data_IF_959583111800
#
_entry.id   IF_959583111800
#
_cell.length_a   1.000
_cell.length_b   1.000
_cell.length_c   1.000
_cell.angle_alpha   90.00
_cell.angle_beta   90.00
_cell.angle_gamma   90.00
#
_symmetry.space_group_name_H-M   'P 1'
#
loop_
_entity.id
_entity.type
_entity.pdbx_description
1 polymer ?
#
# COMPACT_ATOMS: atom_id res chain seq x y z
N UNK A 1 6.84 18.23 -7.81
CA UNK A 1 8.23 19.24 -7.59
C UNK A 1 7.16 20.37 -7.61
N UNK A 2 6.17 20.93 -8.93
CA UNK A 2 5.50 21.93 -8.89
C UNK A 2 4.69 22.51 -7.29
N UNK A 3 4.50 21.68 -7.04
CA UNK A 3 3.71 21.95 -5.52
C UNK A 3 4.33 21.85 -4.43
N UNK A 4 5.70 21.07 -4.59
CA UNK A 4 6.61 21.41 -3.45
C UNK A 4 7.54 22.73 -3.51
N UNK A 5 7.85 23.64 -5.01
CA UNK A 5 7.77 24.47 -5.04
C UNK A 5 6.89 25.29 -4.46
N UNK A 6 5.54 25.58 -4.63
CA UNK A 6 4.43 25.86 -4.30
C UNK A 6 4.44 26.25 -2.93
N UNK A 7 4.25 24.83 -1.98
CA UNK A 7 4.54 24.36 -0.59
C UNK A 7 5.61 25.61 -0.45
N UNK A 8 6.88 25.68 -0.36
CA UNK A 8 8.28 26.10 -0.21
C UNK A 8 7.94 27.82 0.35
N UNK A 9 7.25 28.45 -0.87
CA UNK A 9 6.75 29.66 -1.01
C UNK A 9 5.91 30.55 0.08
N UNK A 10 5.11 28.84 0.47
CA UNK A 10 4.24 29.39 1.46
C UNK A 10 3.92 29.23 2.93
N UNK A 11 5.19 28.00 3.14
CA UNK A 11 5.37 27.36 4.41
C UNK A 11 7.20 27.55 4.62
N UNK A 12 8.05 28.23 3.85
CA UNK A 12 9.22 28.61 3.95
C UNK A 12 10.48 26.94 3.62
N UNK A 13 9.75 26.35 3.06
CA UNK A 13 10.66 25.09 2.89
C UNK A 13 11.37 24.41 4.02
N UNK A 14 10.43 24.43 5.13
CA UNK A 14 10.40 23.32 6.57
C UNK A 14 10.70 22.13 6.14
N UNK A 15 10.13 21.61 5.53
CA UNK A 15 10.12 20.13 4.75
C UNK A 15 11.33 19.88 3.94
N UNK A 16 12.28 18.71 4.01
CA UNK A 16 13.35 19.02 3.57
C UNK A 16 12.93 18.27 2.16
N UNK A 17 13.70 18.31 0.90
CA UNK A 17 12.98 17.44 -0.34
C UNK A 17 13.37 16.35 -0.50
N UNK A 18 14.54 15.68 -0.05
CA UNK A 18 14.60 14.43 0.12
C UNK A 18 13.52 13.54 0.76
N UNK A 19 12.97 14.40 2.13
CA UNK A 19 12.16 13.46 2.89
C UNK A 19 10.46 13.11 1.98
N UNK A 20 10.40 14.50 0.92
CA UNK A 20 9.01 14.35 0.56
C UNK A 20 9.48 13.24 -0.55
N UNK A 21 10.82 13.01 -1.43
CA UNK A 21 11.06 11.63 -2.44
C UNK A 21 10.76 10.92 -1.40
N UNK A 22 11.56 10.28 -0.18
CA UNK A 22 10.95 9.25 1.02
C UNK A 22 9.76 9.09 0.81
N UNK A 23 8.95 9.72 1.10
CA UNK A 23 7.91 9.39 1.62
C UNK A 23 6.99 9.05 0.02
N UNK A 24 7.13 9.98 -1.02
CA UNK A 24 6.29 9.78 -2.46
C UNK A 24 6.90 8.03 -2.45
N UNK A 25 8.36 7.52 -2.14
CA UNK A 25 8.56 6.09 -2.65
C UNK A 25 8.08 5.04 -1.94
N UNK A 26 7.53 5.33 -0.36
CA UNK A 26 6.92 4.86 0.69
C UNK A 26 5.36 4.56 0.08
N UNK A 27 4.81 5.53 -0.64
CA UNK A 27 3.51 6.05 -0.53
C UNK A 27 2.98 4.90 -1.92
N UNK A 28 4.39 4.84 -2.93
CA UNK A 28 4.18 4.10 -4.06
C UNK A 28 4.01 2.54 -3.75
N UNK A 29 5.03 2.05 -2.84
CA UNK A 29 4.77 0.97 -2.48
C UNK A 29 3.58 -0.01 -1.99
N UNK A 30 2.91 1.33 -1.50
CA UNK A 30 1.61 1.09 -1.05
C UNK A 30 0.98 1.03 -1.83
N UNK A 31 1.03 2.09 -2.46
CA UNK A 31 -0.31 1.73 -3.96
C UNK A 31 0.04 0.40 -4.70
N UNK A 32 1.44 -0.02 -5.16
CA UNK A 32 1.29 -1.54 -5.93
C UNK A 32 0.59 -2.75 -4.76
N UNK A 33 0.71 -2.41 -3.49
CA UNK A 33 0.27 -3.23 -2.41
C UNK A 33 -1.14 -2.91 -2.81
N UNK A 34 -2.27 -2.31 -3.08
CA UNK A 34 -3.75 -1.99 -3.15
C UNK A 34 -3.63 -2.68 -4.53
N UNK A 35 -2.64 -2.14 -5.59
CA UNK A 35 -3.40 -2.83 -7.55
C UNK A 35 -3.01 -4.47 -7.04
N UNK A 36 -1.75 -4.81 -6.39
CA UNK A 36 -2.09 -6.31 -6.11
C UNK A 36 -3.65 -6.77 -5.38
N UNK A 37 -3.78 -6.45 -4.31
CA UNK A 37 -5.00 -6.60 -3.56
C UNK A 37 -5.90 -6.59 -4.58
N UNK A 38 -6.46 -5.69 -5.49
CA UNK A 38 -7.65 -5.23 -6.15
C UNK A 38 -7.63 -6.78 -7.50
N UNK A 39 -6.11 -7.03 -8.01
CA UNK A 39 -6.06 -8.46 -8.77
C UNK A 39 -6.85 -9.17 -8.35
N UNK A 40 -5.95 -9.42 -7.15
CA UNK A 40 -6.38 -10.98 -6.18
C UNK A 40 -7.88 -11.16 -6.09
N UNK A 41 -8.44 -9.94 -6.00
CA UNK A 41 -10.09 -10.45 -5.22
C UNK A 41 -10.41 -9.97 -6.46
N UNK A 42 -10.26 -9.43 -7.68
CA UNK A 42 -10.36 -9.27 -9.28
C UNK A 42 -10.60 -10.76 -9.87
N UNK A 43 -9.52 -11.35 -9.73
CA UNK A 43 -9.45 -12.97 -9.82
C UNK A 43 -10.29 -14.08 -9.14
N UNK A 44 -10.65 -13.87 -7.73
CA UNK A 44 -11.12 -14.51 -7.32
C UNK A 44 -12.78 -14.06 -7.49
N UNK A 45 -13.21 -13.42 -7.59
CA UNK A 45 -14.42 -12.75 -7.68
C UNK A 45 -15.33 -12.70 -9.07
N UNK A 46 -14.80 -12.48 -10.10
CA UNK A 46 -15.05 -12.40 -11.29
C UNK A 46 -15.96 -11.42 -11.46
N UNK A 47 -16.01 -10.05 -10.91
CA UNK A 47 -16.78 -9.61 -11.04
C UNK A 47 -16.37 -8.09 -10.60
N UNK A 48 -16.36 -6.80 -11.09
CA UNK A 48 -15.82 -5.73 -11.06
C UNK A 48 -16.46 -5.37 -9.53
N UNK A 49 -17.49 -4.63 -9.70
CA UNK A 49 -18.59 -4.31 -8.19
C UNK A 49 -17.88 -4.65 -7.24
N UNK A 50 -17.87 -6.22 -6.57
CA UNK A 50 -18.14 -6.67 -5.55
C UNK A 50 -16.35 -6.56 -5.36
N UNK A 51 -15.43 -6.76 -6.35
CA UNK A 51 -13.57 -6.65 -6.24
C UNK A 51 -13.61 -5.17 -5.85
N UNK A 52 -14.34 -3.56 -6.27
CA UNK A 52 -13.73 -3.05 -5.82
C UNK A 52 -14.02 -3.08 -4.48
N UNK A 53 -15.36 -3.14 -3.58
CA UNK A 53 -15.62 -3.08 -2.37
C UNK A 53 -14.86 -3.72 -1.45
N UNK A 54 -14.34 -5.03 -1.68
CA UNK A 54 -13.51 -5.74 -0.87
C UNK A 54 -12.74 -5.49 -0.80
N UNK A 55 -11.92 -4.78 -1.94
CA UNK A 55 -10.11 -4.34 -1.54
C UNK A 55 -10.28 -3.08 -0.94
N UNK A 56 -11.35 -2.06 -1.01
CA UNK A 56 -11.31 -0.89 -0.23
C UNK A 56 -11.69 -1.57 1.48
N UNK A 57 -13.14 -2.24 1.80
CA UNK A 57 -12.57 -2.92 2.97
C UNK A 57 -11.46 -3.22 3.21
N UNK A 58 -10.89 -4.41 2.77
CA UNK A 58 -9.45 -4.49 3.11
C UNK A 58 -8.49 -3.61 3.61
N UNK A 59 -8.35 -2.69 2.63
CA UNK A 59 -7.45 -1.32 3.08
C UNK A 59 -7.50 -0.75 4.20
N UNK A 60 -9.24 -0.19 4.31
CA UNK A 60 -9.79 0.45 5.48
C UNK A 60 -10.16 -0.77 6.84
N UNK A 61 -9.55 -1.86 6.60
CA UNK A 61 -9.81 -2.53 8.26
C UNK A 61 -8.18 -2.46 8.19
N UNK A 62 -7.25 -2.51 7.53
CA UNK A 62 -5.56 -2.85 7.71
C UNK A 62 -5.24 -1.14 8.06
N UNK A 63 -5.88 0.13 7.75
CA UNK A 63 -5.25 0.73 8.00
C UNK A 63 -6.32 1.47 9.92
N UNK A 64 -7.45 0.81 9.90
CA UNK A 64 -8.33 1.10 11.21
C UNK A 64 -7.71 -0.21 12.53
N UNK A 65 -7.57 -1.45 12.47
CA UNK A 65 -6.56 -1.88 12.72
C UNK A 65 -5.18 -2.30 13.07
N UNK A 66 -4.40 -1.16 12.33
CA UNK A 66 -3.03 -0.57 12.28
C UNK A 66 -3.39 0.26 13.82
N UNK A 67 -4.16 1.51 13.47
CA UNK A 67 -3.99 2.38 14.80
C UNK A 67 -5.09 2.37 15.69
N UNK A 68 -5.92 0.71 16.11
CA UNK A 68 -6.49 0.96 17.07
C UNK A 68 -5.29 0.35 17.55
N UNK A 69 -4.37 -0.85 17.56
CA UNK A 69 -3.44 -1.51 17.96
C UNK A 69 -2.17 -0.92 18.21
N UNK A 70 -1.90 0.29 17.84
CA UNK A 70 -0.84 0.45 17.52
C UNK A 70 0.19 -0.47 16.51
N UNK A 71 -0.02 -1.28 15.57
CA UNK A 71 0.63 -1.95 15.31
C UNK A 71 1.21 -1.57 13.35
N UNK A 72 0.98 -0.23 13.47
CA UNK A 72 1.79 0.37 11.87
C UNK A 72 3.08 -0.39 11.59
N UNK A 73 3.58 -0.85 12.36
CA UNK A 73 5.25 -0.97 12.04
C UNK A 73 5.17 -2.26 11.27
N UNK A 74 4.09 -3.00 11.49
CA UNK A 74 4.04 -4.61 10.83
C UNK A 74 2.66 -4.58 9.81
N UNK A 75 2.02 -3.30 9.76
CA UNK A 75 1.06 -3.56 8.62
C UNK A 75 1.40 -2.34 7.61
N UNK A 76 1.22 -2.92 6.49
CA UNK A 76 1.62 -2.02 5.01
C UNK A 76 0.92 -0.50 5.27
N UNK A 77 -0.03 -0.48 6.23
CA UNK A 77 -1.01 0.94 6.49
C UNK A 77 -0.41 2.00 6.98
N UNK A 78 1.02 1.41 7.86
CA UNK A 78 2.28 2.24 8.26
C UNK A 78 3.10 3.31 7.16
N UNK A 79 3.13 2.15 6.34
CA UNK A 79 4.18 3.10 4.97
C UNK A 79 3.09 4.71 4.32
N UNK A 80 1.92 4.43 4.92
CA UNK A 80 1.31 5.70 4.54
C UNK A 80 1.34 6.55 5.81
N UNK A 81 1.29 6.21 7.15
CA UNK A 81 1.16 6.82 8.39
C UNK A 81 2.40 7.31 8.55
N UNK A 82 3.64 6.74 7.91
CA UNK A 82 5.04 7.23 8.33
C UNK A 82 5.26 8.19 6.89
N UNK A 83 4.67 8.18 6.11
CA UNK A 83 4.96 8.82 4.73
C UNK A 83 3.83 10.45 4.95
N UNK A 84 2.67 10.12 5.94
CA UNK A 84 2.38 11.73 6.06
C UNK A 84 3.12 12.24 7.16
N UNK A 85 3.18 11.74 8.28
CA UNK A 85 4.06 12.16 9.39
C UNK A 85 5.05 12.78 8.98
N UNK A 86 5.99 13.03 8.16
CA UNK A 86 7.52 12.65 7.86
C UNK A 86 8.41 12.22 8.88
N UNK A 87 7.79 11.12 9.66
CA UNK A 87 8.47 10.44 10.72
C UNK A 87 9.26 8.98 9.99
N UNK A 88 10.60 9.43 9.91
CA UNK A 88 11.53 8.40 9.11
C UNK A 88 12.33 7.50 10.50
N UNK A 89 11.88 6.55 11.06
CA UNK A 89 12.05 5.53 11.88
C UNK A 89 12.76 4.67 11.06
N UNK A 90 13.90 4.31 11.05
CA UNK A 90 14.59 3.42 10.04
C UNK A 90 13.76 2.17 10.35
N UNK A 91 13.65 1.39 11.46
CA UNK A 91 13.89 0.25 11.78
C UNK A 91 12.02 0.12 11.59
N UNK A 92 11.25 1.00 11.22
CA UNK A 92 9.88 0.53 11.32
C UNK A 92 9.43 0.87 10.02
N UNK A 93 10.03 1.61 9.01
CA UNK A 93 10.24 1.86 8.05
C UNK A 93 10.36 0.43 7.14
N UNK A 94 11.59 -0.07 7.51
CA UNK A 94 12.72 -1.53 6.45
C UNK A 94 11.49 -2.41 7.07
N UNK A 95 10.57 -2.88 8.59
CA UNK A 95 9.94 -3.77 8.74
C UNK A 95 8.59 -3.63 7.93
N UNK A 96 8.49 -2.51 8.44
CA UNK A 96 6.66 -2.55 6.67
C UNK A 96 6.88 -2.60 5.72
N UNK A 97 7.86 -2.16 5.00
CA UNK A 97 8.03 -2.14 3.56
C UNK A 97 8.47 -3.46 3.18
N UNK A 98 9.49 -4.43 4.64
CA UNK A 98 9.46 -5.70 4.16
C UNK A 98 8.00 -6.84 4.30
N UNK A 99 7.59 -6.45 5.08
CA UNK A 99 6.25 -7.45 5.25
C UNK A 99 5.45 -6.71 4.37
N UNK A 100 5.46 -5.53 3.33
CA UNK A 100 4.12 -5.23 2.57
C UNK A 100 5.08 -5.99 1.04
N UNK A 101 6.55 -5.82 0.88
CA UNK A 101 6.92 -6.99 0.03
C UNK A 101 6.49 -8.60 0.15
N UNK A 102 6.57 -8.84 0.13
CA UNK A 102 6.41 -10.65 1.48
C UNK A 102 4.61 -10.44 0.81
N UNK A 103 3.52 -10.19 1.24
CA UNK A 103 2.76 -9.53 0.67
C UNK A 103 2.25 -9.54 -0.54
N UNK A 104 2.64 -8.71 -1.25
CA UNK A 104 2.50 -8.71 -2.42
C UNK A 104 2.79 -9.80 -3.39
N UNK A 105 3.84 -10.68 -3.02
CA UNK A 105 4.49 -11.99 -3.23
C UNK A 105 3.14 -12.89 -3.26
N UNK A 106 3.15 -13.00 -1.89
CA UNK A 106 1.97 -14.52 -1.90
C UNK A 106 1.02 -13.68 -2.56
N UNK A 107 0.13 -12.11 -2.67
CA UNK A 107 -0.87 -12.29 -3.68
C UNK A 107 -1.14 -12.27 -4.51
N UNK A 108 0.41 -11.96 -5.43
CA UNK A 108 0.60 -12.31 -6.55
C UNK A 108 0.61 -13.88 -7.13
N UNK A 109 1.18 -14.62 -6.29
CA UNK A 109 1.38 -16.15 -6.33
C UNK A 109 -0.46 -16.45 -5.96
N UNK A 110 -1.07 -16.24 -5.09
CA UNK A 110 -2.63 -16.71 -5.15
C UNK A 110 -3.54 -16.30 -6.54
N UNK A 111 -2.93 -14.94 -6.82
CA UNK A 111 -3.55 -14.34 -8.28
C UNK A 111 -3.43 -15.74 -9.29
N UNK A 112 -1.88 -16.16 -9.81
CA UNK A 112 -1.68 -16.89 -10.53
C UNK A 112 -2.21 -18.00 -10.32
N UNK A 113 -2.28 -18.58 -9.37
CA UNK A 113 -2.60 -19.64 -8.95
C UNK A 113 -4.02 -19.91 -9.12
N UNK A 114 -5.01 -18.87 -9.07
CA UNK A 114 -6.13 -18.41 -9.75
C UNK A 114 -6.98 -18.74 -10.71
N UNK A 115 -5.74 -17.97 -11.51
CA UNK A 115 -6.04 -17.74 -13.12
C UNK A 115 -5.82 -19.06 -13.80
N UNK A 116 -4.91 -19.51 -13.22
CA UNK A 116 -4.60 -21.25 -13.93
C UNK A 116 -5.58 -22.15 -13.80
N UNK A 117 -6.03 -22.04 -12.31
CA UNK A 117 -7.58 -23.04 -12.18
C UNK A 117 -8.31 -22.27 -13.09
N UNK A 118 -8.99 -20.89 -13.63
CA UNK A 118 -10.06 -20.73 -13.70
C UNK A 118 -9.80 -21.39 -15.95
N UNK A 119 -8.32 -21.12 -16.28
CA UNK A 119 -7.66 -22.14 -17.64
C UNK A 119 -8.44 -23.75 -17.36
N UNK A 120 -8.53 -24.15 -16.49
CA UNK A 120 -8.34 -25.56 -16.51
C UNK A 120 -9.79 -25.97 -16.44
N UNK A 121 -10.52 -25.06 -15.70
CA UNK A 121 -12.33 -25.38 -15.83
C UNK A 121 -12.72 -25.00 -17.10
N UNK A 122 -11.83 -24.55 -18.03
CA UNK A 122 -12.68 -23.99 -19.20
C UNK A 122 -12.70 -25.22 -20.37
N UNK A 123 -11.46 -25.87 -20.09
CA UNK A 123 -11.50 -27.05 -20.88
C UNK A 123 -11.85 -28.36 -20.39
#
# INVERSE_FOLDING_TARGET
MICYAYSGILFEFEVPFQDVLYAGMLQGIYFIFIITNLIMWGALLKRALPTGFITLVTAYLMQAVGGLFDIHAYLPSGLIDFSSKFQFQPQNIVTSTLITIVLIIVMSLITHLSMKRMEFNIR
#
